data_IF_822778291255
#
_entry.id   IF_822778291255
#
_cell.length_a   1.000
_cell.length_b   1.000
_cell.length_c   1.000
_cell.angle_alpha   90.00
_cell.angle_beta   90.00
_cell.angle_gamma   90.00
#
_symmetry.space_group_name_H-M   'P 1'
#
loop_
_entity.id
_entity.type
_entity.pdbx_description
1 polymer ?
#
# COMPACT_ATOMS: atom_id res chain seq x y z
N UNK A 1 27.57 -7.74 -15.91
CA UNK A 1 28.17 -7.77 -14.44
C UNK A 1 26.63 -8.18 -13.53
N UNK A 2 26.68 -9.51 -13.06
CA UNK A 2 25.82 -9.55 -11.69
C UNK A 2 25.90 -8.29 -10.59
N UNK A 3 24.78 -7.87 -10.48
CA UNK A 3 25.22 -7.11 -9.29
C UNK A 3 24.30 -8.51 -8.25
N UNK A 4 25.48 -8.20 -6.97
CA UNK A 4 25.59 -8.49 -6.00
C UNK A 4 24.32 -8.30 -5.17
N UNK A 5 23.21 -9.05 -4.88
CA UNK A 5 21.73 -8.93 -4.40
C UNK A 5 22.76 -8.48 -2.86
N UNK A 6 22.20 -7.31 -2.57
CA UNK A 6 22.52 -6.72 -0.81
C UNK A 6 21.73 -7.93 -0.23
N UNK A 7 22.17 -8.03 0.65
CA UNK A 7 21.44 -8.97 1.93
C UNK A 7 20.79 -8.36 2.84
N UNK A 8 20.75 -6.77 2.44
CA UNK A 8 20.02 -5.75 3.71
C UNK A 8 18.60 -5.52 3.42
N UNK A 9 17.74 -5.41 4.09
CA UNK A 9 16.23 -5.04 3.62
C UNK A 9 16.24 -3.09 3.70
N UNK A 10 15.15 -2.92 3.53
CA UNK A 10 14.61 -1.52 3.46
C UNK A 10 13.59 -1.98 4.47
N UNK A 11 14.06 -0.77 5.75
CA UNK A 11 12.38 -1.01 6.32
C UNK A 11 11.97 0.39 6.39
N UNK A 12 10.70 0.92 5.55
CA UNK A 12 10.04 1.99 5.32
C UNK A 12 8.94 2.14 6.44
N UNK A 13 8.75 2.89 7.24
CA UNK A 13 8.05 3.41 8.43
C UNK A 13 7.25 4.17 8.18
N UNK A 14 5.47 4.44 8.42
CA UNK A 14 4.97 5.62 8.77
C UNK A 14 5.03 5.68 10.10
N UNK A 15 5.59 6.51 11.23
CA UNK A 15 5.39 6.29 12.28
C UNK A 15 3.57 6.84 12.52
N UNK A 16 2.98 7.96 12.32
CA UNK A 16 1.66 8.33 12.03
C UNK A 16 0.40 6.93 12.05
N UNK A 17 0.87 5.74 11.15
CA UNK A 17 -0.35 5.19 10.82
C UNK A 17 -1.32 4.44 12.31
N UNK A 18 -2.37 4.31 11.70
CA UNK A 18 -3.16 3.80 12.53
C UNK A 18 -3.26 4.61 13.61
N UNK A 19 -3.18 5.58 13.61
CA UNK A 19 -3.35 6.72 14.72
C UNK A 19 -2.17 6.60 15.57
N UNK A 20 -1.10 6.45 15.21
CA UNK A 20 0.48 6.86 15.99
C UNK A 20 1.27 5.01 16.29
N UNK A 21 0.44 4.23 15.72
CA UNK A 21 0.93 2.97 16.02
C UNK A 21 1.73 2.59 15.25
N UNK A 22 2.35 3.26 14.06
CA UNK A 22 3.06 2.67 13.38
C UNK A 22 4.59 3.01 13.81
N UNK A 23 4.55 3.77 14.82
CA UNK A 23 6.07 3.86 15.49
C UNK A 23 6.42 2.70 16.45
N UNK A 24 5.42 2.53 17.19
CA UNK A 24 5.31 1.33 18.07
C UNK A 24 5.50 -0.63 17.26
N UNK A 25 4.79 -0.20 16.24
CA UNK A 25 4.93 -1.43 15.42
C UNK A 25 6.27 -1.47 14.53
N UNK A 26 6.95 0.08 13.79
CA UNK A 26 8.13 0.17 13.30
C UNK A 26 9.34 -0.65 14.46
N UNK A 27 9.22 -0.13 15.96
CA UNK A 27 10.13 -0.53 16.77
C UNK A 27 9.87 -2.35 17.26
N UNK A 28 9.36 -2.57 17.19
CA UNK A 28 8.73 -4.21 17.18
C UNK A 28 9.27 -4.84 15.82
N UNK A 29 9.44 -4.65 14.79
CA UNK A 29 9.68 -4.79 13.54
C UNK A 29 11.79 -4.99 13.70
N UNK A 30 11.85 -3.44 13.85
CA UNK A 30 13.62 -3.75 13.88
C UNK A 30 14.10 -4.63 14.93
N UNK A 31 13.40 -4.21 15.95
CA UNK A 31 13.78 -5.57 17.37
C UNK A 31 13.99 -7.07 16.72
N UNK A 32 13.03 -7.23 16.17
CA UNK A 32 12.93 -8.45 15.68
C UNK A 32 14.25 -8.72 14.84
N UNK A 33 14.46 -8.32 13.50
CA UNK A 33 15.15 -7.97 12.57
C UNK A 33 16.92 -8.06 13.68
N UNK A 34 17.03 -7.05 14.24
CA UNK A 34 18.21 -7.26 15.15
C UNK A 34 18.15 -8.58 16.05
N UNK A 35 17.02 -8.79 16.26
CA UNK A 35 17.02 -10.51 17.25
C UNK A 35 17.82 -11.83 16.36
N UNK A 36 17.28 -11.71 14.82
CA UNK A 36 17.75 -12.35 14.17
C UNK A 36 18.88 -12.17 13.55
N UNK A 37 19.86 -11.18 13.55
CA UNK A 37 21.08 -10.74 13.05
C UNK A 37 20.74 -10.52 11.84
N UNK A 38 19.65 -10.02 11.47
CA UNK A 38 19.62 -9.30 9.61
C UNK A 38 19.66 -7.76 9.48
N UNK A 39 20.51 -7.88 8.66
CA UNK A 39 20.65 -6.62 7.98
C UNK A 39 19.60 -5.79 7.31
N UNK A 40 19.40 -4.91 7.63
CA UNK A 40 18.43 -3.85 7.32
C UNK A 40 18.75 -1.96 7.65
N UNK A 41 18.13 -1.04 6.59
CA UNK A 41 18.24 -0.18 6.65
C UNK A 41 16.49 1.13 6.97
N UNK A 42 16.58 1.31 8.16
CA UNK A 42 15.03 1.84 8.47
C UNK A 42 15.30 3.05 7.53
N UNK A 43 14.10 3.93 6.87
CA UNK A 43 13.69 4.45 6.32
C UNK A 43 12.57 5.52 7.10
N UNK A 44 12.48 6.38 7.40
CA UNK A 44 10.98 7.41 8.07
C UNK A 44 11.09 8.35 7.45
N UNK A 45 9.93 9.17 7.23
CA UNK A 45 10.09 10.58 6.44
C UNK A 45 8.72 11.82 7.28
N UNK A 46 8.52 12.85 7.53
CA UNK A 46 7.67 13.58 7.66
C UNK A 46 6.76 13.47 6.43
N UNK A 47 6.81 13.14 5.27
CA UNK A 47 5.56 13.01 4.88
C UNK A 47 5.87 11.88 3.42
N UNK A 48 4.83 11.01 2.82
CA UNK A 48 4.69 10.31 1.67
C UNK A 48 5.90 10.72 0.76
N UNK A 49 5.93 11.79 -0.04
CA UNK A 49 6.67 12.35 -0.91
C UNK A 49 8.34 12.27 -0.16
N UNK A 50 8.73 12.78 0.82
CA UNK A 50 9.64 12.49 1.44
C UNK A 50 10.35 10.94 0.97
N UNK A 51 9.42 10.04 1.99
CA UNK A 51 9.90 9.24 1.97
C UNK A 51 10.00 8.05 0.38
N UNK A 52 9.17 8.61 -0.38
CA UNK A 52 9.01 8.29 -1.80
C UNK A 52 10.42 8.80 -2.52
N UNK A 53 10.84 10.12 -2.48
CA UNK A 53 12.34 9.76 -2.63
C UNK A 53 13.23 9.35 -1.88
N UNK A 54 13.19 9.44 -0.59
CA UNK A 54 14.30 8.41 -0.02
C UNK A 54 14.67 6.95 -0.64
N UNK A 55 13.26 6.43 -0.72
CA UNK A 55 12.98 4.99 -1.31
C UNK A 55 13.81 4.98 -3.06
N UNK A 56 13.25 5.84 -3.80
CA UNK A 56 13.66 5.91 -5.10
C UNK A 56 14.88 6.01 -4.90
N UNK A 57 15.81 6.79 -4.32
CA UNK A 57 17.19 7.24 -4.37
C UNK A 57 17.87 6.26 -4.05
N UNK A 58 17.69 5.57 -3.12
CA UNK A 58 18.50 4.60 -2.26
C UNK A 58 18.29 2.82 -3.05
N UNK A 59 17.12 3.03 -3.80
CA UNK A 59 17.08 1.60 -4.77
C UNK A 59 17.30 2.23 -6.28
N UNK A 60 17.61 3.22 -6.61
CA UNK A 60 18.08 3.37 -7.98
C UNK A 60 19.92 3.31 -7.33
N UNK A 61 20.50 3.58 -6.21
CA UNK A 61 21.71 3.60 -6.39
C UNK A 61 22.82 2.49 -5.64
N UNK A 62 21.76 1.68 -5.03
CA UNK A 62 22.41 0.15 -4.29
C UNK A 62 21.32 -0.96 -4.62
N UNK A 63 21.63 -2.01 -4.42
CA UNK A 63 21.01 -2.75 -4.44
C UNK A 63 20.45 -3.65 -3.18
N UNK A 64 19.12 -3.94 -2.90
CA UNK A 64 18.50 -4.69 -1.29
C UNK A 64 17.51 -5.51 -1.68
N UNK A 65 17.36 -6.31 -0.83
CA UNK A 65 16.88 -7.73 -0.77
C UNK A 65 15.46 -7.46 -0.68
N UNK A 66 15.08 -6.67 -0.49
CA UNK A 66 13.59 -5.80 -0.57
C UNK A 66 13.07 -5.09 0.77
N UNK A 67 11.86 -4.68 0.61
CA UNK A 67 11.58 -3.73 1.32
C UNK A 67 10.42 -4.60 2.32
N UNK A 68 10.23 -3.70 3.42
CA UNK A 68 9.46 -3.81 4.66
C UNK A 68 8.57 -2.59 4.94
N UNK A 69 7.50 -2.95 4.79
CA UNK A 69 6.79 -1.56 4.60
C UNK A 69 5.77 -1.36 6.38
N UNK A 70 6.27 -0.50 6.80
CA UNK A 70 5.27 -0.84 8.27
C UNK A 70 4.14 0.29 8.03
N UNK A 71 3.33 0.30 7.76
CA UNK A 71 2.10 1.16 7.53
C UNK A 71 0.92 0.78 7.47
N UNK A 72 -0.22 1.25 6.59
CA UNK A 72 -1.26 0.79 5.95
C UNK A 72 -1.50 1.06 4.34
N UNK A 73 -2.50 0.97 4.29
CA UNK A 73 -2.59 0.74 2.62
C UNK A 73 -1.78 1.98 1.63
N UNK A 74 -1.62 2.97 2.10
CA UNK A 74 -1.20 4.48 1.17
C UNK A 74 0.39 4.04 1.19
N UNK A 75 1.02 3.38 2.39
CA UNK A 75 2.07 3.46 2.68
C UNK A 75 2.27 1.87 1.10
N UNK A 76 1.61 0.83 1.61
CA UNK A 76 1.85 -0.66 0.87
C UNK A 76 1.65 -0.21 -0.25
N UNK A 77 0.57 0.95 -1.25
CA UNK A 77 0.56 1.72 -2.73
C UNK A 77 2.18 2.51 -2.64
N UNK A 78 2.67 3.19 -2.25
CA UNK A 78 3.78 4.20 -2.36
C UNK A 78 5.09 2.97 -2.66
N UNK A 79 5.29 1.92 -1.51
CA UNK A 79 6.35 0.81 -1.89
C UNK A 79 5.58 0.22 -3.11
N UNK A 80 4.79 -0.27 -3.42
CA UNK A 80 4.75 -1.09 -4.97
C UNK A 80 4.88 -0.22 -6.28
N UNK A 81 4.96 1.11 -5.99
CA UNK A 81 5.35 1.75 -6.65
C UNK A 81 7.26 2.13 -7.04
N UNK A 82 7.57 1.21 -6.46
CA UNK A 82 9.09 1.44 -6.13
C UNK A 82 9.58 -0.07 -6.54
N UNK A 83 8.92 -0.69 -6.20
CA UNK A 83 9.33 -2.79 -5.86
C UNK A 83 9.16 -2.87 -7.35
N UNK A 84 7.73 -2.70 -8.20
CA UNK A 84 7.80 -2.82 -9.25
C UNK A 84 8.89 -2.71 -10.81
N UNK A 85 8.90 -1.43 -10.64
CA UNK A 85 10.20 -0.92 -11.21
C UNK A 85 11.37 -1.85 -11.34
N UNK A 86 11.70 -2.09 -9.87
CA UNK A 86 13.08 -2.59 -9.74
C UNK A 86 13.19 -3.96 -9.12
N UNK A 87 11.89 -5.22 -9.32
CA UNK A 87 11.40 -5.93 -9.09
C UNK A 87 12.12 -6.44 -7.53
N UNK A 88 11.73 -5.45 -6.90
CA UNK A 88 12.03 -5.94 -5.62
C UNK A 88 11.16 -6.84 -4.79
N UNK A 89 11.46 -7.62 -3.90
CA UNK A 89 10.13 -7.99 -3.17
C UNK A 89 10.10 -7.11 -2.05
N UNK A 90 8.77 -7.40 -1.66
CA UNK A 90 8.23 -6.37 -0.32
C UNK A 90 7.33 -7.52 0.15
N UNK A 91 7.50 -6.79 1.74
CA UNK A 91 6.49 -6.99 2.31
C UNK A 91 5.49 -5.80 3.39
N UNK A 92 3.95 -6.19 3.87
CA UNK A 92 3.40 -5.26 4.13
C UNK A 92 3.18 -5.80 5.77
N UNK A 93 3.87 -4.87 6.93
CA UNK A 93 3.66 -5.00 8.38
C UNK A 93 2.40 -3.62 8.85
N UNK A 94 0.81 -4.66 9.05
CA UNK A 94 0.09 -3.43 8.68
C UNK A 94 -0.14 -2.43 10.00
N UNK A 95 -0.12 -1.68 10.44
CA UNK A 95 -0.08 -0.62 11.05
C UNK A 95 -1.18 0.28 11.00
N UNK A 96 -2.34 0.41 9.77
CA UNK A 96 -3.14 1.05 9.48
C UNK A 96 -4.71 0.62 9.99
N UNK A 97 -5.97 1.21 9.34
CA UNK A 97 -7.09 1.20 10.07
C UNK A 97 -7.62 -0.16 9.01
N UNK A 98 -7.10 -0.26 7.70
CA UNK A 98 -8.11 -0.82 6.44
C UNK A 98 -6.89 -2.08 6.30
N UNK A 99 -6.06 -2.18 5.71
CA UNK A 99 -4.73 -2.64 5.25
C UNK A 99 -5.53 -3.35 4.51
N UNK A 100 -6.95 -2.95 3.67
CA UNK A 100 -7.12 -4.11 2.50
C UNK A 100 -6.14 -4.92 1.62
N UNK A 101 -5.20 -4.07 1.31
CA UNK A 101 -3.98 -4.88 0.52
C UNK A 101 -3.79 -6.40 1.15
N UNK A 102 -2.96 -6.10 2.51
CA UNK A 102 -3.01 -7.02 3.30
C UNK A 102 -4.18 -8.19 3.43
N UNK A 103 -4.69 -8.12 3.66
CA UNK A 103 -6.26 -8.87 3.76
C UNK A 103 -6.37 -9.60 2.41
N UNK A 104 -6.23 -9.01 1.10
CA UNK A 104 -6.55 -9.76 -0.12
C UNK A 104 -5.47 -10.31 -0.13
N UNK A 105 -4.34 -10.51 0.21
CA UNK A 105 -2.86 -11.42 0.20
C UNK A 105 -3.40 -12.75 1.67
N UNK A 106 -4.53 -12.47 1.99
CA UNK A 106 -4.88 -13.17 3.01
C UNK A 106 -3.75 -14.27 4.13
N UNK A 107 -3.04 -12.58 4.50
CA UNK A 107 -1.87 -12.74 5.39
C UNK A 107 -2.57 -12.32 6.83
N UNK A 108 -2.75 -13.85 7.90
CA UNK A 108 -3.22 -13.37 9.38
C UNK A 108 -2.32 -12.74 10.14
N UNK A 109 -2.38 -11.75 10.43
CA UNK A 109 -1.08 -10.63 10.52
C UNK A 109 -1.46 -10.21 12.64
N UNK A 110 -1.98 -11.28 13.29
CA UNK A 110 -2.14 -11.40 14.64
C UNK A 110 -1.05 -11.28 15.09
N UNK A 111 0.08 -12.00 14.96
CA UNK A 111 1.31 -11.91 15.47
C UNK A 111 2.22 -11.16 14.26
N UNK A 112 2.91 -10.38 14.65
CA UNK A 112 4.25 -9.60 13.71
C UNK A 112 5.40 -10.75 13.11
N UNK A 113 5.74 -11.60 14.33
CA UNK A 113 7.05 -12.18 14.72
C UNK A 113 7.37 -13.51 13.56
N UNK A 114 6.43 -14.25 13.30
CA UNK A 114 6.18 -15.00 12.13
C UNK A 114 5.67 -14.81 11.32
N UNK A 115 5.41 -13.85 11.56
CA UNK A 115 5.12 -13.04 9.86
C UNK A 115 6.00 -13.31 9.09
N UNK A 116 7.48 -12.10 10.12
CA UNK A 116 8.77 -11.45 9.61
C UNK A 116 9.53 -12.71 9.80
N UNK A 117 9.16 -13.66 10.29
CA UNK A 117 10.19 -14.59 9.96
C UNK A 117 10.06 -15.41 8.56
N UNK A 118 8.62 -15.96 8.22
CA UNK A 118 8.71 -16.06 7.04
C UNK A 118 9.18 -15.14 5.75
N UNK A 119 8.77 -13.78 6.44
CA UNK A 119 9.49 -12.59 5.35
C UNK A 119 10.91 -13.07 4.93
N UNK A 120 11.97 -13.19 6.02
CA UNK A 120 13.34 -13.35 6.37
C UNK A 120 14.15 -14.24 5.63
N UNK A 121 12.74 -15.37 5.31
CA UNK A 121 13.59 -17.10 5.81
C UNK A 121 13.15 -17.91 4.05
N UNK A 122 11.95 -17.21 3.78
CA UNK A 122 11.83 -17.78 2.85
C UNK A 122 11.42 -16.87 1.36
N UNK A 123 11.18 -17.77 0.27
CA UNK A 123 11.93 -16.95 -1.37
C UNK A 123 10.37 -16.35 -1.61
N UNK A 124 10.66 -15.01 -2.20
CA UNK A 124 9.62 -14.35 -2.45
C UNK A 124 8.13 -15.15 -3.54
N UNK A 125 7.35 -14.62 -3.44
CA UNK A 125 5.98 -15.82 -4.09
C UNK A 125 5.43 -14.10 -5.01
N UNK A 126 5.95 -14.71 -6.50
CA UNK A 126 4.74 -13.24 -7.36
C UNK A 126 3.32 -13.43 -7.20
N UNK A 127 2.93 -12.40 -7.46
CA UNK A 127 1.62 -11.77 -7.39
C UNK A 127 1.07 -10.45 -8.56
N UNK A 128 -0.28 -11.13 -9.12
CA UNK A 128 -0.59 -10.29 -10.05
C UNK A 128 -0.88 -9.15 -9.56
N UNK A 129 -0.58 -7.70 -10.12
CA UNK A 129 -0.92 -6.64 -10.19
C UNK A 129 -1.65 -6.12 -11.27
N UNK A 130 -2.77 -5.54 -11.20
CA UNK A 130 -3.81 -4.06 -11.72
C UNK A 130 -2.48 -2.57 -12.12
N UNK A 131 -2.71 -2.46 -13.53
CA UNK A 131 -1.84 -1.05 -13.66
C UNK A 131 -2.82 -0.33 -14.08
N UNK A 132 -2.80 1.15 -14.16
CA UNK A 132 -3.75 2.23 -14.11
C UNK A 132 -2.74 3.56 -14.27
N UNK A 133 -2.80 3.57 -16.13
CA UNK A 133 -2.20 5.67 -16.16
C UNK A 133 -0.41 4.92 -15.80
N UNK A 134 0.27 4.02 -15.29
CA UNK A 134 1.63 4.02 -15.34
C UNK A 134 1.44 3.41 -13.55
N UNK A 135 0.37 3.48 -12.74
CA UNK A 135 0.18 3.05 -11.95
C UNK A 135 -0.17 1.93 -10.99
N UNK A 136 0.62 1.19 -10.19
CA UNK A 136 0.33 -0.31 -10.01
C UNK A 136 -0.68 -0.39 -8.84
N UNK A 137 -1.66 -0.77 -8.68
CA UNK A 137 -2.59 -1.30 -7.56
C UNK A 137 -2.49 -3.38 -7.46
N UNK A 138 -2.73 -3.46 -5.88
CA UNK A 138 -2.22 -4.37 -5.57
C UNK A 138 -3.91 -4.98 -5.38
N UNK A 139 -4.46 -4.18 -4.67
CA UNK A 139 -6.07 -4.58 -4.21
C UNK A 139 -7.40 -4.21 -5.24
N UNK A 140 -7.69 -3.47 -5.21
CA UNK A 140 -8.92 -2.18 -5.77
C UNK A 140 -8.33 -1.22 -6.61
N UNK A 141 -9.16 -1.29 -7.65
CA UNK A 141 -9.04 0.33 -7.79
C UNK A 141 -10.40 0.60 -8.50
N UNK A 142 -10.96 1.90 -7.77
CA UNK A 142 -12.63 2.54 -7.82
C UNK A 142 -12.27 3.67 -8.38
N UNK A 143 -13.44 4.27 -9.47
CA UNK A 143 -13.92 5.45 -9.69
C UNK A 143 -15.04 5.76 -9.89
N UNK A 144 -15.44 7.04 -9.99
CA UNK A 144 -17.22 7.36 -9.91
C UNK A 144 -17.22 7.87 -8.37
N UNK A 145 -18.28 7.47 -7.82
CA UNK A 145 -18.41 8.14 -6.73
C UNK A 145 -17.62 8.13 -5.41
N UNK A 146 -17.27 6.68 -5.55
CA UNK A 146 -15.97 6.26 -4.35
C UNK A 146 -15.08 7.40 -4.25
N UNK A 147 -14.21 7.82 -5.53
CA UNK A 147 -13.34 9.20 -5.43
C UNK A 147 -14.13 10.20 -5.09
N UNK A 148 -15.24 10.52 -5.34
CA UNK A 148 -16.14 12.14 -4.61
C UNK A 148 -16.03 11.71 -3.59
N UNK A 149 -15.88 10.82 -2.84
CA UNK A 149 -16.52 10.39 -1.21
C UNK A 149 -15.15 11.03 -0.26
N UNK A 150 -14.28 10.14 -1.37
CA UNK A 150 -12.93 9.79 -0.98
C UNK A 150 -12.07 11.51 -0.92
N UNK A 151 -12.68 12.46 -2.02
CA UNK A 151 -11.84 13.43 -2.04
C UNK A 151 -12.80 14.79 -1.06
N UNK A 152 -13.79 14.23 -0.77
CA UNK A 152 -14.86 15.21 0.21
C UNK A 152 -14.04 14.77 1.15
N UNK A 153 -13.87 13.16 1.55
CA UNK A 153 -13.60 13.02 3.13
C UNK A 153 -12.21 13.46 3.84
N UNK A 154 -11.31 13.49 2.50
CA UNK A 154 -9.48 14.33 2.62
C UNK A 154 -10.02 15.94 3.00
N UNK A 155 -10.58 16.35 2.17
CA UNK A 155 -11.21 17.92 2.34
C UNK A 155 -11.84 18.67 3.98
N UNK A 156 -12.67 17.28 4.44
CA UNK A 156 -13.37 17.51 5.47
C UNK A 156 -12.32 17.80 6.66
N UNK A 157 -12.19 18.76 7.53
CA UNK A 157 -10.92 19.04 8.89
C UNK A 157 -11.91 17.96 10.12
N UNK A 158 -13.26 18.26 10.19
CA UNK A 158 -13.91 17.43 11.20
C UNK A 158 -15.28 16.95 10.51
N UNK A 159 -15.71 15.47 11.34
CA UNK A 159 -14.66 14.38 12.24
C UNK A 159 -13.57 14.11 11.48
N UNK A 160 -12.85 13.09 12.84
CA UNK A 160 -11.99 12.63 12.13
C UNK A 160 -12.08 11.44 12.76
N UNK A 161 -11.03 10.32 11.42
CA UNK A 161 -11.76 8.68 11.66
C UNK A 161 -12.65 8.15 10.76
N UNK A 162 -13.61 7.21 10.78
CA UNK A 162 -14.32 6.46 10.26
C UNK A 162 -15.57 7.22 9.66
N UNK A 163 -15.98 8.22 10.89
CA UNK A 163 -17.20 9.12 10.78
C UNK A 163 -17.03 10.04 9.45
N UNK A 164 -15.82 10.65 9.08
CA UNK A 164 -15.53 11.24 8.51
C UNK A 164 -16.44 10.63 6.99
N UNK A 165 -16.10 9.66 6.87
CA UNK A 165 -16.19 9.13 5.20
C UNK A 165 -17.82 9.14 5.11
N UNK A 166 -18.52 8.20 5.92
CA UNK A 166 -19.83 8.60 6.45
C UNK A 166 -20.82 9.71 6.01
N UNK A 167 -20.35 11.10 6.69
CA UNK A 167 -20.43 12.51 6.64
C UNK A 167 -20.34 12.81 4.67
N UNK A 168 -18.69 12.42 4.49
CA UNK A 168 -19.08 12.13 3.28
C UNK A 168 -19.80 12.06 1.67
N UNK A 169 -20.23 10.59 2.55
CA UNK A 169 -21.30 9.93 2.08
C UNK A 169 -22.42 10.54 1.99
N UNK A 170 -23.19 11.00 2.69
CA UNK A 170 -24.23 12.08 2.92
C UNK A 170 -24.28 12.89 2.34
N UNK A 171 -23.16 13.90 2.04
CA UNK A 171 -22.74 15.06 1.59
C UNK A 171 -23.05 14.46 -0.11
N UNK A 172 -22.52 13.43 -0.74
CA UNK A 172 -22.34 13.11 -1.55
C UNK A 172 -23.37 12.61 -2.52
N UNK A 173 -23.90 11.66 -2.15
CA UNK A 173 -24.76 11.04 -2.33
C UNK A 173 -26.03 11.54 -2.94
N UNK A 174 -26.80 12.58 -2.21
CA UNK A 174 -27.92 13.51 -3.20
C UNK A 174 -27.97 14.36 -4.46
N UNK A 175 -26.71 14.73 -4.76
CA UNK A 175 -25.97 15.46 -5.63
C UNK A 175 -24.82 14.65 -6.57
N UNK A 176 -24.55 13.54 -6.56
CA UNK A 176 -23.91 12.54 -7.58
C UNK A 176 -25.00 12.46 -8.79
N UNK A 177 -24.48 12.34 -9.86
CA UNK A 177 -25.23 11.87 -11.27
C UNK A 177 -24.63 10.66 -11.65
N UNK A 178 -24.61 9.60 -12.05
CA UNK A 178 -24.39 8.16 -12.99
C UNK A 178 -23.15 8.84 -13.90
N UNK A 179 -22.46 8.37 -13.68
CA UNK A 179 -21.18 8.49 -14.82
C UNK A 179 -21.61 7.34 -16.40
N UNK A 180 -21.80 7.86 -17.67
CA UNK A 180 -21.79 6.90 -18.66
C UNK A 180 -19.70 6.38 -18.71
N UNK A 181 -19.74 5.06 -18.88
CA UNK A 181 -18.48 4.62 -18.88
C UNK A 181 -18.63 3.70 -19.89
N UNK A 182 -17.71 3.46 -20.71
CA UNK A 182 -17.29 2.94 -21.91
C UNK A 182 -16.36 1.82 -21.60
N UNK A 183 -16.48 0.59 -21.21
CA UNK A 183 -15.83 -0.19 -20.59
C UNK A 183 -15.43 -1.52 -21.67
N UNK A 184 -13.90 -1.66 -22.32
CA UNK A 184 -13.51 -2.83 -22.83
C UNK A 184 -12.82 -3.84 -21.72
N UNK A 185 -13.59 -5.21 -22.40
CA UNK A 185 -12.82 -6.31 -21.30
C UNK A 185 -12.99 -7.45 -22.19
N UNK A 186 -11.97 -7.87 -23.00
CA UNK A 186 -11.28 -9.08 -23.52
C UNK A 186 -11.67 -8.90 -25.04
N UNK A 187 -11.85 -7.37 -25.20
CA UNK A 187 -12.16 -7.30 -26.70
C UNK A 187 -13.53 -7.01 -26.54
N UNK A 188 -14.56 -7.05 -26.12
CA UNK A 188 -15.74 -6.29 -25.78
C UNK A 188 -16.33 -5.40 -25.17
N UNK A 189 -16.47 -4.55 -25.82
CA UNK A 189 -16.86 -3.16 -25.54
C UNK A 189 -18.31 -2.88 -25.48
N UNK A 190 -18.86 -2.43 -23.98
CA UNK A 190 -19.74 -1.90 -23.95
C UNK A 190 -20.03 -0.86 -23.14
N UNK A 191 -21.13 0.01 -23.09
CA UNK A 191 -21.51 1.47 -22.40
C UNK A 191 -22.36 1.40 -21.44
N UNK A 192 -22.34 1.84 -20.23
CA UNK A 192 -23.44 1.99 -19.14
C UNK A 192 -23.40 3.40 -18.42
N UNK A 193 -24.26 3.45 -17.78
CA UNK A 193 -24.11 4.08 -16.37
C UNK A 193 -24.45 3.78 -15.59
N UNK A 194 -23.71 4.25 -14.63
CA UNK A 194 -23.19 3.54 -13.27
C UNK A 194 -22.78 4.89 -12.02
N UNK A 195 -22.65 4.41 -11.04
CA UNK A 195 -22.39 5.26 -9.96
C UNK A 195 -20.79 5.04 -9.34
N UNK A 196 -20.22 3.89 -9.45
CA UNK A 196 -19.51 3.45 -10.03
C UNK A 196 -18.44 2.57 -10.61
N UNK A 197 -17.46 2.13 -10.95
CA UNK A 197 -16.94 0.89 -11.37
C UNK A 197 -15.90 0.70 -10.53
N UNK A 198 -15.40 -0.74 -10.17
CA UNK A 198 -14.35 -1.34 -9.67
C UNK A 198 -14.09 -2.13 -9.80
N UNK A 199 -12.53 -2.38 -9.98
CA UNK A 199 -11.71 -3.58 -11.01
C UNK A 199 -11.15 -4.26 -9.40
N UNK A 200 -11.03 -5.30 -9.06
CA UNK A 200 -10.78 -6.49 -8.03
C UNK A 200 -9.54 -6.94 -8.42
N UNK A 201 -8.15 -6.77 -7.69
CA UNK A 201 -7.30 -8.15 -8.16
C UNK A 201 -6.62 -9.13 -7.55
N UNK A 202 -7.83 -8.87 -6.54
CA UNK A 202 -7.54 -9.77 -5.28
C UNK A 202 -9.26 -10.85 -5.38
N UNK A 203 -8.89 -11.92 -3.99
CA UNK A 203 -9.85 -12.58 -3.91
C UNK A 203 -11.05 -12.08 -2.80
#
# INVERSE_FOLDING_TARGET
>A
MSKSTSETWLVAINPHSGNGRGAGIGERVTRYLDSQLVSYLPVAALSATQLSDALRKLTSENSYRGIIAVGGDGLAHLVLQICVPHHLPFAVVPAGTGNDFVRTLGWNLENIEPFLHRVITTEPTAIDLGNADSEWFGAILSTGFDSVVNERANALSWPKGPQRYNIAIAMELPRFTPIEYEITCDGTTFTTEAMLVAVGNGK
#
